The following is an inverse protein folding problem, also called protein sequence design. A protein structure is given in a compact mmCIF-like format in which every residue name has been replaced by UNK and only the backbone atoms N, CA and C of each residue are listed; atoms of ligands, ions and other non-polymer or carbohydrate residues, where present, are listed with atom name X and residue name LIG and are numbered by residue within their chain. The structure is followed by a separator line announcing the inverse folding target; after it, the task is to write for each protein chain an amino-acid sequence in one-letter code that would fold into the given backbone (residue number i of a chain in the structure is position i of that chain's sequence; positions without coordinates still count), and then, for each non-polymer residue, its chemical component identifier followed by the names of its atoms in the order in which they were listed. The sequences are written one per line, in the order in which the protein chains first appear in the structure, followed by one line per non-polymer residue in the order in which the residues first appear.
data_IF_865735357485
#
_entry.id   IF_865735357485
#
_cell.length_a   1.000
_cell.length_b   1.000
_cell.length_c   1.000
_cell.angle_alpha   90.00
_cell.angle_beta   90.00
_cell.angle_gamma   90.00
#
_symmetry.space_group_name_H-M   'P 1'
#
loop_
_entity.id
_entity.type
_entity.pdbx_description
1 polymer ?
#
# COMPACT_ATOMS: atom_id res chain seq x y z
N UNK A 1 -10.94 -18.14 -5.31
CA UNK A 1 -10.68 -17.27 -4.26
C UNK A 1 -10.75 -16.33 -3.66
N UNK A 2 -10.32 -16.39 -2.13
CA UNK A 2 -10.96 -15.66 -1.33
C UNK A 2 -10.56 -14.37 -1.88
N UNK A 3 -11.92 -13.51 -1.33
CA UNK A 3 -11.94 -11.76 -1.38
C UNK A 3 -11.34 -11.86 0.10
N UNK A 4 -10.06 -10.56 -0.25
CA UNK A 4 -9.42 -9.86 0.80
C UNK A 4 -10.07 -8.62 1.20
N UNK A 5 -10.37 -7.63 0.20
CA UNK A 5 -10.66 -6.44 0.09
C UNK A 5 -11.95 -6.27 -0.77
N UNK A 6 -12.76 -5.68 -0.60
CA UNK A 6 -14.33 -5.65 -1.31
C UNK A 6 -14.50 -3.72 -0.72
N UNK A 7 -14.83 -3.08 -1.74
CA UNK A 7 -15.34 -1.61 -1.68
C UNK A 7 -16.21 -1.76 -2.56
N UNK A 8 -17.64 -0.95 -1.97
CA UNK A 8 -18.79 -1.79 -2.78
C UNK A 8 -19.69 -0.18 -2.72
N UNK A 9 -19.46 0.63 -3.81
CA UNK A 9 -20.05 2.00 -4.26
C UNK A 9 -19.62 3.00 -3.10
N UNK A 10 -18.48 3.05 -2.57
CA UNK A 10 -17.87 3.96 -1.84
C UNK A 10 -17.56 5.29 -2.58
N UNK A 11 -18.38 6.75 -1.30
CA UNK A 11 -17.95 7.78 -2.30
C UNK A 11 -17.47 8.61 -1.01
N UNK A 12 -16.40 9.42 -1.03
CA UNK A 12 -16.12 10.43 -0.09
C UNK A 12 -16.24 11.95 -0.40
N UNK A 13 -16.96 12.79 0.03
CA UNK A 13 -17.13 14.10 -0.03
C UNK A 13 -16.42 15.00 1.34
N UNK A 14 -15.61 16.50 0.96
CA UNK A 14 -14.78 17.11 2.02
C UNK A 14 -15.71 18.36 1.70
N UNK A 15 -15.92 19.12 2.76
CA UNK A 15 -16.46 19.95 2.99
C UNK A 15 -17.88 20.23 3.49
N UNK A 16 -18.19 21.50 3.81
CA UNK A 16 -19.49 21.86 4.45
C UNK A 16 -20.51 22.95 3.55
N UNK A 17 -21.68 23.22 3.24
CA UNK A 17 -22.68 24.08 2.57
C UNK A 17 -22.41 24.34 1.55
N UNK A 18 -21.88 25.07 0.62
CA UNK A 18 -22.01 25.12 -0.60
C UNK A 18 -20.75 24.84 -1.69
N UNK A 19 -19.59 24.15 -0.51
CA UNK A 19 -18.15 23.79 -1.09
C UNK A 19 -18.07 22.79 -1.13
N UNK A 20 -19.17 21.69 -2.08
CA UNK A 20 -18.54 20.43 -1.70
C UNK A 20 -17.68 19.49 -3.22
N UNK A 21 -16.39 19.33 -2.30
CA UNK A 21 -15.19 18.96 -3.39
C UNK A 21 -15.85 16.97 -3.56
N UNK A 22 -15.99 16.52 -4.37
CA UNK A 22 -16.34 14.61 -4.41
C UNK A 22 -14.77 14.60 -4.73
N UNK A 23 -14.15 13.50 -3.89
CA UNK A 23 -12.81 13.04 -4.15
C UNK A 23 -12.70 12.09 -4.41
N UNK A 24 -14.19 11.11 -3.91
CA UNK A 24 -14.26 9.63 -4.55
C UNK A 24 -15.78 10.02 -4.75
N UNK A 25 -16.05 9.37 -6.10
CA UNK A 25 -17.57 9.81 -6.74
C UNK A 25 -18.35 8.32 -6.41
N UNK A 26 -18.11 7.75 -6.70
CA UNK A 26 -18.55 6.31 -6.71
C UNK A 26 -17.26 4.99 -7.50
N UNK A 27 -16.95 4.03 -6.21
CA UNK A 27 -15.50 3.03 -6.57
C UNK A 27 -16.41 1.94 -5.97
N UNK A 28 -16.04 0.89 -7.07
CA UNK A 28 -16.23 -0.86 -6.50
C UNK A 28 -15.12 -0.95 -6.77
N UNK A 29 -14.63 -2.01 -6.38
CA UNK A 29 -13.91 -3.30 -6.66
C UNK A 29 -13.55 -3.81 -5.68
N UNK A 30 -13.00 -5.27 -5.98
CA UNK A 30 -12.40 -6.39 -4.90
C UNK A 30 -11.09 -6.85 -5.10
N UNK A 31 -9.87 -7.02 -4.19
CA UNK A 31 -8.89 -7.79 -4.28
C UNK A 31 -8.90 -9.01 -3.74
N UNK A 32 -8.11 -9.79 -4.38
CA UNK A 32 -8.17 -11.46 -3.94
C UNK A 32 -6.78 -11.71 -2.80
N UNK A 33 -6.96 -12.80 -2.11
CA UNK A 33 -5.63 -13.35 -1.51
C UNK A 33 -4.84 -13.51 -2.46
N UNK A 34 -3.65 -12.64 -1.48
CA UNK A 34 -2.50 -13.23 -2.40
C UNK A 34 -2.03 -11.87 -3.76
N UNK A 35 -3.30 -11.39 -4.35
CA UNK A 35 -3.39 -10.47 -5.33
C UNK A 35 -2.12 -9.12 -4.73
N UNK A 36 -1.74 -8.92 -5.91
CA UNK A 36 -0.74 -7.55 -5.67
C UNK A 36 -1.52 -6.53 -7.01
N UNK A 37 -1.84 -5.37 -6.21
CA UNK A 37 -3.13 -4.91 -6.86
C UNK A 37 -2.63 -3.31 -7.01
N UNK A 38 -2.27 -2.42 -8.24
CA UNK A 38 -1.50 -1.27 -8.15
C UNK A 38 -3.14 -0.38 -8.25
N UNK A 39 -2.51 1.13 -7.67
CA UNK A 39 -4.04 1.81 -8.08
C UNK A 39 -2.84 3.82 -8.72
N UNK A 40 -3.56 3.70 -9.74
CA UNK A 40 -2.80 4.87 -10.50
C UNK A 40 -3.41 6.11 -10.77
N UNK A 41 -3.35 7.07 -11.32
CA UNK A 41 -3.47 8.19 -11.61
C UNK A 41 -2.92 9.51 -11.04
N UNK A 42 -3.67 10.46 -11.63
CA UNK A 42 -3.31 12.08 -11.91
C UNK A 42 -3.19 12.24 -10.30
N UNK A 43 -2.08 13.12 -9.84
CA UNK A 43 -2.32 14.33 -8.68
C UNK A 43 -3.80 14.74 -8.67
N UNK A 44 -4.24 14.88 -7.46
CA UNK A 44 -5.76 14.64 -7.19
C UNK A 44 -6.98 13.92 -7.80
N UNK A 45 -6.55 12.94 -8.65
CA UNK A 45 -7.56 11.97 -8.73
C UNK A 45 -8.04 11.00 -7.27
N UNK A 46 -7.73 11.43 -6.28
CA UNK A 46 -8.47 10.71 -5.24
C UNK A 46 -7.45 9.40 -4.28
N UNK A 47 -6.52 9.10 -4.96
CA UNK A 47 -5.63 7.87 -4.61
C UNK A 47 -5.67 7.60 -3.01
N UNK A 48 -5.04 8.85 -3.17
CA UNK A 48 -4.54 9.02 -0.84
C UNK A 48 -5.72 9.01 -0.45
N UNK A 49 -6.94 9.61 -0.59
CA UNK A 49 -7.92 9.76 -0.36
C UNK A 49 -8.88 8.45 -0.34
N UNK A 50 -8.71 7.31 -1.05
CA UNK A 50 -9.29 6.14 -1.46
C UNK A 50 -8.18 4.76 -0.37
N UNK A 51 -6.98 5.29 -0.38
CA UNK A 51 -6.27 4.85 0.54
C UNK A 51 -6.54 4.70 2.24
N UNK A 52 -6.60 6.19 2.25
CA UNK A 52 -6.87 7.02 3.64
C UNK A 52 -8.57 5.85 4.28
N UNK A 53 -9.19 5.66 3.45
CA UNK A 53 -10.83 5.28 3.46
C UNK A 53 -10.37 3.65 4.09
N UNK A 54 -9.90 2.96 2.90
CA UNK A 54 -9.91 1.69 3.10
C UNK A 54 -8.48 1.34 4.61
N UNK A 55 -7.78 2.41 4.72
CA UNK A 55 -6.79 2.11 6.02
C UNK A 55 -8.05 2.80 7.33
N UNK A 56 -8.78 3.08 7.10
CA UNK A 56 -9.52 3.85 8.55
C UNK A 56 -9.08 4.71 9.21
N UNK A 57 -8.30 5.27 8.59
CA UNK A 57 -7.72 6.61 8.91
C UNK A 57 -8.77 7.86 8.43
N UNK A 58 -9.67 7.63 7.52
CA UNK A 58 -10.66 8.49 6.81
C UNK A 58 -11.75 7.26 6.97
N UNK A 59 -13.10 8.27 6.87
CA UNK A 59 -14.16 7.22 6.52
C UNK A 59 -15.12 7.90 5.60
N UNK A 60 -15.48 6.95 4.72
CA UNK A 60 -16.32 6.89 3.68
C UNK A 60 -17.68 7.89 4.14
N UNK A 61 -18.36 8.75 2.88
CA UNK A 61 -19.29 9.54 3.09
C UNK A 61 -20.66 8.32 2.53
N UNK A 62 -20.43 7.60 1.61
CA UNK A 62 -21.59 6.66 1.32
C UNK A 62 -20.59 5.03 0.82
N UNK A 63 -21.78 4.35 1.17
CA UNK A 63 -21.26 2.79 0.44
C UNK A 63 -20.00 2.11 1.82
N UNK A 64 -19.86 0.68 1.45
CA UNK A 64 -19.36 -0.03 2.15
C UNK A 64 -17.34 -0.38 2.02
N UNK A 65 -17.02 -0.67 2.54
CA UNK A 65 -15.47 -1.36 2.70
C UNK A 65 -15.85 -2.89 3.60
N UNK A 66 -15.04 -3.44 2.77
CA UNK A 66 -15.27 -4.92 3.86
C UNK A 66 -13.84 -5.64 3.30
N UNK A 67 -12.90 -5.74 4.86
CA UNK A 67 -12.28 -6.44 4.59
C UNK A 67 -11.76 -7.64 5.82
N UNK A 68 -11.40 -8.62 4.64
CA UNK A 68 -11.83 -10.43 5.10
C UNK A 68 -13.22 -10.95 6.08
N UNK A 69 -14.02 -9.79 5.30
CA UNK A 69 -15.85 -10.24 5.49
C UNK A 69 -16.00 -9.11 6.78
N UNK A 70 -15.33 -8.25 7.38
CA UNK A 70 -15.55 -7.34 8.26
C UNK A 70 -16.17 -5.94 7.64
N UNK A 71 -17.01 -5.31 7.53
CA UNK A 71 -17.37 -4.00 7.40
C UNK A 71 -16.56 -3.11 8.19
N UNK A 72 -15.67 -2.05 7.70
CA UNK A 72 -15.08 -1.39 8.67
C UNK A 72 -15.28 0.12 8.54
N UNK A 73 -16.60 -0.06 8.06
CA UNK A 73 -17.28 1.40 8.27
C UNK A 73 -18.01 1.56 9.05
N UNK A 74 -18.56 -0.22 9.47
CA UNK A 74 -19.47 0.06 10.89
C UNK A 74 -18.76 -0.19 11.85
N UNK A 75 -16.85 -0.31 12.23
CA UNK A 75 -16.30 -0.73 13.21
C UNK A 75 -16.20 1.11 14.10
N UNK A 76 -16.82 0.85 15.08
CA UNK A 76 -16.68 1.72 16.26
C UNK A 76 -15.08 2.32 16.22
N UNK A 77 -15.55 3.63 16.99
CA UNK A 77 -14.23 4.31 17.38
C UNK A 77 -13.04 3.67 18.06
N UNK A 78 -13.83 2.89 19.09
CA UNK A 78 -12.55 2.23 19.85
C UNK A 78 -12.19 0.73 19.87
N UNK A 79 -12.52 0.09 19.28
CA UNK A 79 -12.08 -0.86 18.15
C UNK A 79 -11.28 -1.00 16.51
N UNK A 80 -11.62 0.59 16.62
CA UNK A 80 -11.03 0.61 14.54
C UNK A 80 -8.86 0.54 14.55
N UNK A 81 -9.18 1.13 16.32
CA UNK A 81 -7.25 1.07 16.38
C UNK A 81 -6.62 -0.05 16.10
N UNK A 82 -7.47 -0.72 17.42
CA UNK A 82 -6.93 -2.37 17.22
C UNK A 82 -7.34 -3.21 15.93
N UNK A 83 -8.31 -2.80 15.17
CA UNK A 83 -8.68 -3.41 13.78
C UNK A 83 -7.35 -3.08 12.63
N UNK A 84 -6.82 -2.01 12.90
CA UNK A 84 -5.72 -1.51 11.79
C UNK A 84 -4.65 -2.21 12.42
N UNK A 85 -3.82 -2.58 13.62
CA UNK A 85 -2.77 -2.99 13.74
C UNK A 85 -2.83 -4.65 13.74
N UNK A 86 -4.02 -5.25 14.07
CA UNK A 86 -4.16 -6.81 13.71
C UNK A 86 -4.53 -7.32 12.08
N UNK A 87 -4.86 -6.26 11.21
CA UNK A 87 -5.11 -6.70 9.91
C UNK A 87 -4.69 -5.81 8.90
N UNK A 88 -3.83 -4.71 9.51
CA UNK A 88 -3.12 -3.89 8.52
C UNK A 88 -1.82 -3.72 8.13
N UNK A 89 -0.87 -4.03 7.10
CA UNK A 89 0.40 -3.22 6.95
C UNK A 89 0.48 -1.86 6.21
N UNK A 90 1.32 -1.51 6.93
CA UNK A 90 1.67 0.42 6.55
C UNK A 90 3.25 0.10 5.73
N UNK A 91 3.14 0.86 4.48
CA UNK A 91 4.45 1.13 3.75
C UNK A 91 4.28 2.64 3.46
N UNK A 92 5.03 3.18 3.82
CA UNK A 92 4.66 4.96 3.84
C UNK A 92 6.23 4.98 2.76
N UNK A 93 5.76 6.59 2.24
CA UNK A 93 6.78 7.30 1.20
C UNK A 93 8.01 7.17 2.17
N UNK A 94 7.62 8.36 3.29
CA UNK A 94 8.70 8.25 4.00
C UNK A 94 8.26 7.55 5.70
N UNK A 95 9.74 6.61 5.55
CA UNK A 95 10.03 5.39 6.20
C UNK A 95 9.24 5.03 7.41
N UNK A 96 8.88 6.34 8.56
CA UNK A 96 8.10 6.53 9.64
C UNK A 96 8.79 5.87 10.72
N UNK A 97 10.24 5.57 10.80
CA UNK A 97 11.05 4.84 11.39
C UNK A 97 11.41 5.75 12.39
N UNK A 98 11.38 5.25 14.05
CA UNK A 98 11.52 5.88 14.90
C UNK A 98 13.40 6.16 15.28
N UNK A 99 13.80 7.35 15.23
CA UNK A 99 15.22 7.32 14.79
C UNK A 99 16.03 6.92 16.00
N UNK A 100 14.99 7.34 17.60
CA UNK A 100 15.76 6.88 19.13
C UNK A 100 15.50 5.36 18.93
N UNK A 101 15.35 4.51 17.96
CA UNK A 101 15.09 3.12 18.26
C UNK A 101 16.25 2.37 17.40
N UNK A 102 16.43 1.22 17.99
CA UNK A 102 17.09 0.64 16.40
C UNK A 102 16.07 -0.23 14.99
N UNK A 103 16.92 -0.45 14.60
CA UNK A 103 16.33 -1.98 13.28
C UNK A 103 15.50 -2.46 13.92
N UNK A 104 16.23 -3.14 15.01
CA UNK A 104 15.18 -4.68 15.50
C UNK A 104 14.52 -3.82 16.29
N UNK A 105 14.57 -2.80 17.16
CA UNK A 105 13.01 -2.27 17.97
C UNK A 105 12.24 -1.40 17.19
N UNK A 106 12.77 -0.88 16.26
CA UNK A 106 11.61 -0.66 15.06
C UNK A 106 10.70 -1.25 14.37
N UNK A 107 11.28 -2.68 13.92
CA UNK A 107 10.44 -3.63 13.95
C UNK A 107 9.97 -4.45 14.85
N UNK A 108 10.28 -4.63 15.93
CA UNK A 108 9.77 -5.22 16.94
C UNK A 108 8.25 -4.65 17.80
N UNK A 109 8.58 -3.08 17.64
CA UNK A 109 7.35 -2.28 18.06
C UNK A 109 6.35 -2.59 17.49
N UNK A 110 6.05 -3.30 16.34
CA UNK A 110 4.83 -3.87 15.68
C UNK A 110 4.29 -5.01 16.27
N UNK A 111 4.97 -6.01 16.99
CA UNK A 111 4.94 -7.15 18.02
C UNK A 111 4.83 -6.87 19.36
N UNK A 112 5.13 -5.50 20.09
CA UNK A 112 5.27 -4.53 21.39
C UNK A 112 3.92 -4.36 21.39
N UNK A 113 3.10 -3.42 20.63
CA UNK A 113 2.06 -3.22 20.30
C UNK A 113 0.90 -4.14 20.12
N UNK A 114 1.08 -5.50 19.46
CA UNK A 114 -0.05 -6.76 19.77
C UNK A 114 0.44 -7.54 20.44
N UNK A 115 0.76 -6.74 21.47
CA UNK A 115 1.07 -7.96 22.90
C UNK A 115 1.65 -9.42 22.80
N UNK A 116 2.92 -9.13 21.63
CA UNK A 116 3.62 -10.76 21.54
C UNK A 116 4.17 -11.12 22.70
N UNK A 117 4.31 -12.04 23.34
CA UNK A 117 4.96 -12.95 24.39
C UNK A 117 6.61 -12.42 24.07
N UNK A 118 7.72 -11.43 24.87
CA UNK A 118 8.82 -10.96 24.88
C UNK A 118 9.58 -12.19 24.12
N UNK A 119 9.83 -13.40 24.73
CA UNK A 119 10.04 -14.56 24.49
C UNK A 119 10.47 -15.20 22.61
N UNK A 120 8.95 -14.53 21.95
CA UNK A 120 8.89 -14.46 20.68
C UNK A 120 9.34 -13.35 19.89
N UNK A 121 9.76 -12.58 20.05
CA UNK A 121 9.92 -10.76 19.46
C UNK A 121 11.44 -11.41 18.56
N UNK A 122 12.09 -11.57 19.43
CA UNK A 122 13.81 -11.62 18.78
C UNK A 122 13.59 -12.81 17.60
N UNK A 123 13.17 -13.68 17.73
CA UNK A 123 13.00 -14.57 17.03
C UNK A 123 12.20 -14.56 15.35
N UNK A 124 11.08 -13.98 15.85
CA UNK A 124 10.26 -13.19 14.96
C UNK A 124 10.97 -12.02 14.25
N UNK A 125 12.05 -11.18 14.76
CA UNK A 125 12.36 -10.51 14.10
C UNK A 125 13.79 -10.64 13.37
N UNK A 126 14.26 -11.59 13.46
CA UNK A 126 15.71 -12.05 13.25
C UNK A 126 14.75 -13.04 12.20
N UNK A 127 13.92 -13.73 11.86
CA UNK A 127 13.49 -14.14 10.82
C UNK A 127 13.25 -13.33 9.50
N UNK A 128 12.37 -12.46 10.07
CA UNK A 128 11.97 -11.23 9.04
C UNK A 128 13.12 -10.72 8.63
N UNK A 129 14.31 -10.38 9.51
CA UNK A 129 15.43 -9.66 8.60
C UNK A 129 15.78 -10.47 7.58
N UNK A 130 16.41 -11.54 7.68
CA UNK A 130 16.58 -12.83 6.73
C UNK A 130 16.19 -12.39 5.66
N UNK A 131 14.45 -12.72 5.65
CA UNK A 131 13.68 -12.51 4.51
C UNK A 131 14.20 -10.96 3.39
N UNK A 132 14.03 -10.08 3.99
CA UNK A 132 14.08 -8.61 3.94
C UNK A 132 15.80 -8.19 3.43
N UNK A 133 16.89 -9.44 3.91
CA UNK A 133 18.30 -8.80 3.91
C UNK A 133 18.56 -7.85 4.61
N UNK A 134 18.00 -7.75 6.08
CA UNK A 134 18.82 -6.22 7.02
C UNK A 134 19.23 -7.18 8.18
N UNK A 135 19.51 -8.24 8.14
CA UNK A 135 20.34 -9.07 9.26
C UNK A 135 21.70 -8.02 10.02
N UNK A 136 22.22 -7.87 9.44
CA UNK A 136 23.73 -7.06 9.55
C UNK A 136 23.52 -5.76 10.04
N UNK A 137 22.43 -5.11 9.87
CA UNK A 137 21.74 -3.94 10.30
C UNK A 137 20.98 -3.58 11.21
N UNK A 138 20.61 -5.01 12.32
CA UNK A 138 19.54 -4.81 13.05
C UNK A 138 20.15 -4.04 14.77
N UNK A 139 21.28 -4.31 14.77
CA UNK A 139 21.57 -3.04 16.06
C UNK A 139 21.44 -1.55 15.84
N UNK A 140 21.88 -1.33 14.16
CA UNK A 140 22.18 0.03 13.66
C UNK A 140 20.54 0.68 14.21
N UNK A 141 20.81 2.25 14.21
CA UNK A 141 19.48 3.63 13.88
C UNK A 141 19.33 4.08 12.47
N UNK A 142 18.35 4.43 12.66
CA UNK A 142 17.98 4.74 11.33
C UNK A 142 18.84 5.76 10.55
N UNK A 143 19.28 6.15 11.40
CA UNK A 143 20.85 7.64 10.39
C UNK A 143 22.21 6.88 10.36
N UNK A 144 22.41 5.36 10.66
CA UNK A 144 23.41 4.68 10.54
C UNK A 144 23.23 3.86 9.30
N UNK A 145 22.08 4.07 8.39
CA UNK A 145 21.64 3.11 7.51
C UNK A 145 21.28 3.53 6.28
N UNK A 146 21.26 3.21 4.73
CA UNK A 146 20.90 3.63 3.73
C UNK A 146 19.44 3.98 3.36
N UNK A 147 18.83 4.77 2.83
CA UNK A 147 17.06 4.63 2.22
C UNK A 147 16.66 3.53 1.99
N UNK A 148 16.94 2.83 1.15
CA UNK A 148 16.35 1.70 0.96
C UNK A 148 16.68 0.79 2.06
N UNK A 149 17.96 0.94 3.14
CA UNK A 149 18.14 -0.23 3.95
C UNK A 149 16.66 0.03 5.53
N UNK A 150 16.47 1.44 5.27
CA UNK A 150 15.20 2.12 6.08
C UNK A 150 13.96 1.30 5.97
N UNK A 151 14.00 1.84 4.24
CA UNK A 151 12.36 0.93 3.81
C UNK A 151 12.36 -0.63 3.60
N UNK A 152 13.46 -1.39 3.91
CA UNK A 152 13.10 -2.10 3.84
C UNK A 152 13.03 -2.82 5.74
N UNK A 153 13.34 -2.20 6.43
CA UNK A 153 13.37 -1.89 7.62
C UNK A 153 11.78 -1.59 8.00
N UNK A 154 11.40 -0.80 7.23
CA UNK A 154 9.89 -0.04 7.18
C UNK A 154 8.97 -1.27 6.65
N UNK A 155 9.13 -1.88 5.72
CA UNK A 155 8.61 -3.33 5.34
C UNK A 155 8.39 -4.44 6.12
N UNK A 156 9.67 -4.94 6.77
CA UNK A 156 9.70 -5.66 8.15
C UNK A 156 8.61 -5.48 8.83
N UNK A 157 8.50 -4.20 8.84
CA UNK A 157 7.18 -3.43 10.08
C UNK A 157 6.06 -3.59 10.04
N UNK A 158 6.02 -3.44 8.97
CA UNK A 158 4.38 -3.58 8.18
C UNK A 158 3.99 -5.10 8.00
N UNK A 159 4.60 -6.04 7.61
CA UNK A 159 4.50 -7.34 7.78
C UNK A 159 4.97 -8.57 8.53
N UNK A 160 5.50 -7.78 9.50
CA UNK A 160 5.55 -8.82 10.84
C UNK A 160 4.56 -9.68 11.64
N UNK A 161 3.16 -8.69 11.64
CA UNK A 161 2.17 -9.37 12.18
C UNK A 161 1.30 -10.00 11.00
N UNK A 162 1.78 -10.36 10.08
CA UNK A 162 0.93 -11.23 8.58
C UNK A 162 -0.31 -10.61 8.30
N UNK A 163 -0.42 -9.18 8.39
CA UNK A 163 -1.31 -8.61 7.81
C UNK A 163 -2.31 -9.05 7.05
N UNK A 164 -3.60 -8.80 6.94
CA UNK A 164 -4.74 -9.43 5.54
C UNK A 164 -4.34 -8.26 4.43
N UNK A 165 -3.98 -7.55 4.35
CA UNK A 165 -3.80 -6.34 3.71
C UNK A 165 -2.36 -5.59 3.82
N UNK A 166 -1.63 -5.14 2.88
CA UNK A 166 -0.48 -4.42 2.97
C UNK A 166 -0.94 -3.22 2.28
N UNK A 167 -0.82 -1.87 2.62
CA UNK A 167 -0.90 -0.65 1.97
C UNK A 167 0.43 -0.21 1.59
N UNK A 168 0.60 0.09 1.14
CA UNK A 168 1.85 0.75 -0.20
C UNK A 168 1.49 2.11 -0.10
N UNK A 169 1.69 3.33 -0.24
CA UNK A 169 1.52 4.70 -0.48
C UNK A 169 2.80 5.00 -1.19
N UNK A 170 2.76 5.35 -2.41
CA UNK A 170 3.78 6.22 -3.12
C UNK A 170 4.96 5.46 -2.00
N UNK A 171 5.38 4.19 -1.80
CA UNK A 171 6.76 3.82 -1.28
C UNK A 171 8.03 3.77 -1.74
N UNK A 172 8.37 4.42 -2.81
CA UNK A 172 9.15 4.66 -3.92
C UNK A 172 10.01 6.08 -4.16
N UNK A 173 8.86 7.25 -3.63
CA UNK A 173 8.59 8.43 -4.31
C UNK A 173 10.26 9.13 -3.12
N UNK A 174 10.64 8.86 -1.96
CA UNK A 174 11.35 9.57 -1.50
C UNK A 174 13.38 8.27 -1.67
N UNK A 175 13.29 7.30 -3.05
CA UNK A 175 14.16 6.81 -3.04
C UNK A 175 14.54 6.63 -4.62
N UNK A 176 15.89 6.50 -4.87
CA UNK A 176 16.70 6.70 -5.55
C UNK A 176 16.19 5.48 -6.81
N UNK A 177 16.90 5.47 -7.80
CA UNK A 177 16.51 4.42 -9.52
C UNK A 177 16.49 2.92 -8.62
N UNK A 178 18.32 2.36 -8.08
CA UNK A 178 18.49 1.36 -7.61
C UNK A 178 17.14 0.91 -6.23
N UNK A 179 17.47 1.65 -5.09
CA UNK A 179 16.69 1.65 -4.26
C UNK A 179 15.45 1.06 -4.21
N UNK A 180 14.74 1.69 -4.97
CA UNK A 180 13.22 1.51 -5.55
C UNK A 180 13.03 0.24 -6.30
N UNK A 181 14.09 -0.03 -7.11
CA UNK A 181 14.06 -1.18 -7.40
C UNK A 181 14.02 -2.57 -6.73
N UNK A 182 15.42 -2.27 -6.00
CA UNK A 182 15.04 -3.25 -4.29
C UNK A 182 13.96 -3.65 -3.82
N UNK A 183 13.50 -2.29 -3.44
CA UNK A 183 12.76 -2.37 -2.54
C UNK A 183 11.24 -3.22 -3.35
N UNK A 184 10.82 -2.64 -4.44
CA UNK A 184 9.66 -3.33 -5.00
C UNK A 184 10.21 -4.64 -5.63
N UNK A 185 10.69 -5.28 -5.77
CA UNK A 185 11.29 -6.54 -6.08
C UNK A 185 11.52 -6.76 -4.55
N UNK A 186 11.43 -6.39 -3.38
CA UNK A 186 11.41 -7.20 -2.43
C UNK A 186 9.71 -7.47 -2.03
N UNK A 187 9.20 -6.22 -2.09
CA UNK A 187 7.63 -6.53 -2.18
C UNK A 187 7.10 -7.34 -2.95
N UNK A 188 7.43 -7.64 -4.29
CA UNK A 188 6.79 -8.22 -5.06
C UNK A 188 7.36 -9.80 -4.51
N UNK A 189 8.59 -10.19 -3.99
CA UNK A 189 9.26 -11.53 -3.82
C UNK A 189 7.97 -11.83 -2.11
N UNK A 190 7.97 -10.45 -1.81
CA UNK A 190 6.96 -10.92 0.00
C UNK A 190 5.29 -11.25 -0.88
N UNK A 191 4.47 -10.64 -2.28
CA UNK A 191 3.43 -11.63 -2.91
C UNK A 191 3.89 -11.96 -3.08
N UNK A 192 4.85 -12.99 -4.11
CA UNK A 192 4.99 -14.43 -4.62
C UNK A 192 5.34 -15.91 -3.40
N UNK A 193 6.09 -15.32 -2.58
CA UNK A 193 7.02 -16.17 -1.54
C UNK A 193 5.38 -16.39 -0.74
N UNK A 194 5.50 -15.56 0.07
CA UNK A 194 4.07 -15.80 1.39
C UNK A 194 2.78 -15.29 1.11
N UNK A 195 2.37 -15.37 -0.29
CA UNK A 195 1.16 -14.99 -0.45
C UNK A 195 0.75 -13.63 -0.23
N UNK A 196 1.19 -12.68 0.33
CA UNK A 196 0.62 -11.39 0.80
C UNK A 196 -0.46 -10.47 -0.18
N UNK A 197 -1.39 -10.19 0.23
CA UNK A 197 -2.20 -9.45 -0.55
C UNK A 197 -1.27 -7.99 -0.30
N UNK A 198 -1.41 -6.85 -1.39
CA UNK A 198 -0.57 -5.57 -0.83
C UNK A 198 -1.81 -5.14 -2.25
N UNK A 199 -1.79 -3.76 -1.59
CA UNK A 199 -2.81 -2.68 -2.85
C UNK A 199 -1.43 -1.22 -2.58
N UNK A 200 -1.01 -1.03 -3.71
CA UNK A 200 0.40 -0.20 -3.83
C UNK A 200 -0.69 0.99 -4.41
N UNK A 201 -0.42 2.54 -3.79
CA UNK A 201 -0.96 3.73 -4.69
C UNK A 201 0.74 4.13 -5.17
N UNK A 202 0.56 4.23 -6.87
CA UNK A 202 1.29 5.22 -7.06
C UNK A 202 1.26 5.77 -8.31
N UNK A 203 2.06 7.04 -8.87
CA UNK A 203 1.78 8.03 -10.11
C UNK A 203 3.01 7.22 -10.95
N UNK A 204 4.01 6.54 -10.56
CA UNK A 204 5.34 5.93 -11.37
C UNK A 204 5.11 4.76 -12.05
N UNK A 205 4.82 4.76 -13.56
CA UNK A 205 4.63 3.03 -14.44
C UNK A 205 5.75 2.59 -13.69
N UNK A 206 6.78 2.21 -13.37
CA UNK A 206 7.74 1.37 -13.20
C UNK A 206 7.22 0.70 -12.58
N UNK A 207 6.90 1.52 -10.65
CA UNK A 207 6.44 1.12 -9.63
C UNK A 207 5.07 0.18 -9.87
N UNK A 208 3.82 0.60 -10.53
CA UNK A 208 3.31 -0.10 -10.95
C UNK A 208 3.45 -1.61 -11.73
N UNK A 209 4.58 -1.67 -12.43
CA UNK A 209 5.14 -2.77 -13.52
C UNK A 209 5.28 -3.56 -13.00
N UNK A 210 5.15 -4.03 -11.36
CA UNK A 210 5.40 -4.83 -10.37
C UNK A 210 3.96 -5.50 -10.06
N UNK A 211 2.67 -4.74 -9.64
CA UNK A 211 1.94 -5.31 -9.67
C UNK A 211 1.03 -6.72 -10.43
N UNK A 212 0.09 -7.24 -10.25
CA UNK A 212 -0.41 -8.25 -11.40
C UNK A 212 -1.67 -7.11 -12.37
N UNK A 213 -2.34 -6.71 -11.22
CA UNK A 213 -3.07 -5.79 -11.67
C UNK A 213 -3.24 -4.18 -11.35
N UNK A 214 -3.37 -3.39 -12.54
CA UNK A 214 -3.58 -1.97 -12.40
C UNK A 214 -5.17 -1.04 -12.19
N UNK A 215 -5.75 -0.31 -11.69
CA UNK A 215 -6.94 0.19 -11.47
C UNK A 215 -6.45 1.71 -11.56
N UNK A 216 -7.35 2.45 -12.47
CA UNK A 216 -6.11 3.64 -12.66
C UNK A 216 -7.61 4.54 -12.70
N UNK A 217 -7.23 5.45 -11.81
CA UNK A 217 -8.26 6.45 -10.76
C UNK A 217 -7.98 7.22 -11.60
N UNK A 218 -9.15 8.24 -12.07
CA UNK A 218 -9.42 10.05 -12.66
C UNK A 218 -10.49 10.56 -12.13
N UNK A 219 -10.71 11.52 -11.54
CA UNK A 219 -11.37 12.67 -11.35
C UNK A 219 -12.90 11.84 -9.96
N UNK A 220 -11.81 10.70 -8.90
CA UNK A 220 -12.98 9.97 -8.03
C UNK A 220 -13.04 8.81 -8.41
N UNK A 221 -12.64 8.38 -9.88
CA UNK A 221 -13.39 7.02 -10.38
C UNK A 221 -12.59 6.34 -11.36
N UNK A 222 -12.87 5.03 -10.95
CA UNK A 222 -12.30 3.70 -11.69
C UNK A 222 -12.92 4.30 -13.41
N UNK A 223 -11.40 5.20 -14.27
CA UNK A 223 -11.30 5.03 -15.70
C UNK A 223 -10.97 3.76 -16.42
N UNK A 224 -9.93 2.62 -16.02
CA UNK A 224 -10.24 1.76 -16.39
C UNK A 224 -9.38 0.86 -15.14
N UNK A 225 -9.39 -0.81 -15.78
CA UNK A 225 -8.69 -1.67 -15.22
C UNK A 225 -7.57 -2.34 -16.46
N UNK A 226 -6.41 -2.88 -16.17
CA UNK A 226 -6.00 -3.52 -16.73
C UNK A 226 -4.63 -4.80 -16.17
N UNK A 227 -4.73 -5.74 -16.66
CA UNK A 227 -4.61 -7.39 -16.13
C UNK A 227 -3.04 -7.56 -16.45
N UNK A 228 -1.70 -8.00 -15.76
CA UNK A 228 -0.87 -8.06 -16.50
C UNK A 228 -0.51 -9.85 -17.35
N UNK A 229 -1.14 -10.37 -16.42
CA UNK A 229 -1.90 -12.13 -16.69
C UNK A 229 -0.29 -12.48 -17.13
N UNK A 230 -0.16 -13.11 -18.44
CA UNK A 230 1.21 -13.82 -19.04
C UNK A 230 2.17 -13.19 -19.11
N UNK A 231 1.93 -11.85 -19.37
CA UNK A 231 3.18 -10.56 -19.88
C UNK A 231 4.61 -10.61 -19.37
N UNK A 232 5.49 -10.00 -19.60
CA UNK A 232 6.66 -9.92 -19.43
C UNK A 232 6.25 -8.18 -18.57
N UNK A 233 6.98 -8.03 -17.78
CA UNK A 233 7.20 -6.91 -16.88
C UNK A 233 7.30 -5.82 -17.56
N UNK A 234 8.15 -5.92 -18.56
CA UNK A 234 8.39 -4.39 -19.87
C UNK A 234 7.23 -4.62 -20.53
N UNK A 235 6.32 -5.79 -21.07
CA UNK A 235 5.24 -5.92 -21.71
C UNK A 235 4.01 -4.93 -21.43
N UNK A 236 4.37 -5.17 -19.58
CA UNK A 236 2.80 -4.71 -18.71
C UNK A 236 3.30 -3.04 -18.83
N UNK A 237 4.63 -2.62 -18.79
CA UNK A 237 4.81 -1.22 -18.64
C UNK A 237 4.01 -0.63 -19.57
N UNK A 238 5.05 -0.73 -20.76
CA UNK A 238 4.54 0.07 -22.12
C UNK A 238 2.92 -0.21 -22.53
N UNK A 239 2.34 -1.50 -21.76
CA UNK A 239 0.36 -1.54 -21.74
C UNK A 239 0.36 0.11 -20.82
N UNK A 240 0.82 -0.06 -19.38
CA UNK A 240 0.51 1.14 -18.63
C UNK A 240 1.00 2.65 -19.30
N UNK A 241 1.91 2.77 -19.95
CA UNK A 241 2.13 3.59 -20.68
C UNK A 241 1.18 4.76 -22.01
N UNK A 242 0.32 3.52 -22.32
CA UNK A 242 -0.10 3.28 -23.04
C UNK A 242 -1.85 3.84 -22.54
N UNK A 243 -2.08 3.45 -21.47
CA UNK A 243 -3.08 4.05 -20.25
C UNK A 243 -2.94 5.40 -20.26
N UNK A 244 -1.82 5.73 -19.27
CA UNK A 244 -1.39 6.98 -19.08
C UNK A 244 -1.70 8.24 -20.40
N UNK A 245 -1.29 7.86 -21.32
CA UNK A 245 -1.35 8.31 -22.54
C UNK A 245 -2.39 9.24 -22.88
N UNK A 246 -3.45 8.15 -22.79
CA UNK A 246 -4.91 8.08 -23.23
C UNK A 246 -5.50 8.87 -22.09
N UNK A 247 -5.01 8.72 -20.67
CA UNK A 247 -6.07 9.82 -19.63
C UNK A 247 -5.38 10.78 -19.72
N UNK A 248 -3.83 11.05 -20.12
CA UNK A 248 -3.16 12.24 -20.08
C UNK A 248 -3.64 13.39 -21.42
N UNK A 249 -3.85 12.51 -22.37
CA UNK A 249 -4.04 13.35 -23.47
C UNK A 249 -5.34 13.08 -24.43
N UNK A 250 -6.31 13.96 -23.77
CA UNK A 250 -6.66 14.65 -25.49
C UNK A 250 -5.62 15.33 -25.91
N UNK A 251 -5.27 14.82 -27.51
CA UNK A 251 -4.26 15.53 -28.06
C UNK A 251 -5.21 16.89 -28.88
N UNK A 252 -4.96 18.10 -28.08
CA UNK A 252 -5.84 19.13 -28.40
C UNK A 252 -5.09 20.46 -27.90
N UNK A 253 -3.78 20.36 -27.18
CA UNK A 253 -3.37 21.71 -27.02
C UNK A 253 -1.66 21.72 -26.72
N UNK A 254 -1.19 21.39 -28.48
CA UNK A 254 -0.24 21.47 -29.06
C UNK A 254 -0.64 22.33 -30.78
N UNK A 255 -1.47 23.24 -30.42
CA UNK A 255 -1.44 24.81 -31.14
C UNK A 255 -0.42 25.59 -30.61
#
# INVERSE_FOLDING_TARGET
MKEVLKLDHIQKYYGNGGNITKAIQDISFSVQQGEFVGIMGASGSGKTTLLNCISTIDTVSAGHIYLDGTDVTEINEKEIARFRRENLGFVFQDFNLLDTLTISENIALALNINQVPAGEIDGRVREMAVKLNITDILDKYPYQVSGGQKQRCACARAIINQPKLILADEATGALDSHSSQMLLSTIQSINETLGATILMVTHDAFSASYANRILFLRDGAIFTEILKGGDSRRTFFEKILDVLTMMGGGVSDVR
#
